data_IF_407113854017
#
_entry.id   IF_407113854017
#
_cell.length_a   1.000
_cell.length_b   1.000
_cell.length_c   1.000
_cell.angle_alpha   90.00
_cell.angle_beta   90.00
_cell.angle_gamma   90.00
#
_symmetry.space_group_name_H-M   'P 1'
#
loop_
_entity.id
_entity.type
_entity.pdbx_description
1 polymer ?
#
# COMPACT_ATOMS: atom_id res chain seq x y z
N UNK A 1 13.84 2.18 11.56
CA UNK A 1 12.57 2.01 12.26
C UNK A 1 11.60 2.55 11.78
N UNK A 2 10.35 1.52 11.31
CA UNK A 2 8.96 2.44 10.11
C UNK A 2 8.14 3.20 11.33
N UNK A 3 7.95 4.48 11.12
CA UNK A 3 7.23 5.52 11.76
C UNK A 3 5.63 5.25 11.43
N UNK A 4 4.97 4.79 10.68
CA UNK A 4 3.84 4.70 10.48
C UNK A 4 3.38 3.38 9.72
N UNK A 5 1.84 3.38 10.28
CA UNK A 5 1.39 1.88 9.76
C UNK A 5 -0.11 2.50 9.61
N UNK A 6 -0.68 1.53 8.62
CA UNK A 6 -2.51 1.55 8.06
C UNK A 6 -2.82 0.36 8.56
N UNK A 7 -3.36 -0.03 9.18
CA UNK A 7 -4.42 -0.97 9.53
C UNK A 7 -5.75 -1.12 9.26
N UNK A 8 -6.15 -2.19 8.96
CA UNK A 8 -7.47 -2.36 9.02
C UNK A 8 -9.01 -2.55 10.18
N UNK A 9 -9.79 -1.70 10.04
CA UNK A 9 -10.44 -2.13 11.72
C UNK A 9 -11.39 -3.29 10.65
N UNK A 10 -11.37 -4.48 10.87
CA UNK A 10 -12.30 -5.28 10.18
C UNK A 10 -13.82 -5.25 10.62
N UNK A 11 -13.95 -4.78 11.65
CA UNK A 11 -15.48 -5.02 12.40
C UNK A 11 -16.48 -3.57 11.30
N UNK A 12 -15.59 -2.42 10.89
CA UNK A 12 -16.19 -1.14 10.54
C UNK A 12 -15.66 -1.47 9.09
N UNK A 13 -15.04 -2.60 8.36
CA UNK A 13 -15.06 -2.59 7.23
C UNK A 13 -16.30 -2.98 6.14
N UNK A 14 -16.92 -2.47 5.28
CA UNK A 14 -18.22 -2.86 4.39
C UNK A 14 -17.37 -3.83 3.01
N UNK A 15 -16.13 -3.47 2.76
CA UNK A 15 -15.54 -4.09 1.52
C UNK A 15 -15.62 -3.43 0.21
N UNK A 16 -16.37 -2.04 0.55
CA UNK A 16 -16.96 -1.12 -0.57
C UNK A 16 -15.62 -0.90 -1.43
N UNK A 17 -14.91 -1.42 -1.35
CA UNK A 17 -13.41 -0.68 -2.33
C UNK A 17 -13.15 0.41 -2.42
N UNK A 18 -13.47 1.44 -1.98
CA UNK A 18 -13.37 2.96 -1.86
C UNK A 18 -11.78 3.29 -1.56
N UNK A 19 -11.42 2.37 -1.05
CA UNK A 19 -9.91 2.59 -0.86
C UNK A 19 -9.00 2.29 -1.65
N UNK A 20 -9.50 1.61 -2.57
CA UNK A 20 -8.44 0.99 -4.14
C UNK A 20 -8.69 2.36 -5.41
N UNK A 21 -10.08 2.52 -4.85
CA UNK A 21 -10.46 3.79 -6.45
C UNK A 21 -9.93 4.97 -5.47
N UNK A 22 -9.64 5.54 -4.73
CA UNK A 22 -9.38 6.64 -4.04
C UNK A 22 -7.48 6.48 -3.89
N UNK A 23 -7.29 5.50 -3.51
CA UNK A 23 -5.96 5.23 -4.37
C UNK A 23 -5.31 5.77 -5.77
N UNK A 24 -5.89 4.76 -6.85
CA UNK A 24 -5.94 5.11 -7.96
C UNK A 24 -6.28 6.54 -8.46
N UNK A 25 -7.16 7.11 -8.21
CA UNK A 25 -7.21 8.49 -8.51
C UNK A 25 -6.47 9.40 -7.92
N UNK A 26 -5.53 9.19 -6.69
CA UNK A 26 -4.68 9.93 -6.13
C UNK A 26 -3.58 9.83 -6.77
N UNK A 27 -3.29 8.22 -7.10
CA UNK A 27 -1.76 8.06 -7.71
C UNK A 27 -1.41 8.65 -8.96
N UNK A 28 -3.08 8.92 -10.26
CA UNK A 28 -3.02 9.10 -11.62
C UNK A 28 -2.77 7.32 -12.09
N UNK A 29 -3.33 6.10 -11.21
CA UNK A 29 -2.71 5.44 -12.05
C UNK A 29 -3.16 4.71 -13.44
N UNK A 30 -2.78 3.91 -14.59
CA UNK A 30 -3.37 3.68 -15.52
C UNK A 30 -4.59 2.41 -15.18
N UNK A 31 -5.29 1.76 -16.06
CA UNK A 31 -5.61 0.41 -16.32
C UNK A 31 -4.76 -0.64 -15.69
N UNK A 32 -5.41 -1.37 -14.87
CA UNK A 32 -4.01 -2.99 -14.55
C UNK A 32 -3.80 -2.26 -12.90
N UNK A 33 -2.59 -1.80 -13.02
CA UNK A 33 -1.80 -1.52 -11.41
C UNK A 33 -3.05 -1.12 -10.42
N UNK A 34 -3.03 -1.80 -9.41
CA UNK A 34 -3.46 -1.54 -7.98
C UNK A 34 -2.65 -1.88 -6.27
N UNK A 35 -2.39 -0.17 -6.34
CA UNK A 35 -1.62 -0.29 -4.96
C UNK A 35 -2.11 -0.53 -3.64
N UNK A 36 -3.06 -0.86 -3.29
CA UNK A 36 -3.87 -1.43 -2.04
C UNK A 36 -4.70 -2.07 -2.09
N UNK A 37 -5.76 -3.33 -2.13
CA UNK A 37 -6.50 -4.13 -2.31
C UNK A 37 -6.96 -4.16 -0.95
N UNK A 38 -8.53 -4.24 -0.91
CA UNK A 38 -9.53 -5.15 -0.14
C UNK A 38 -9.62 -6.37 -0.85
N UNK A 39 -9.05 -7.71 -0.31
CA UNK A 39 -10.12 -8.97 -0.44
C UNK A 39 -11.22 -9.27 0.68
N UNK A 40 -11.73 -10.50 0.65
CA UNK A 40 -12.41 -10.98 1.58
C UNK A 40 -12.18 -12.43 1.46
N UNK A 41 -12.06 -12.99 2.95
CA UNK A 41 -12.04 -14.22 3.33
C UNK A 41 -12.91 -15.36 2.88
N UNK A 42 -12.67 -16.58 2.98
CA UNK A 42 -14.17 -17.21 2.57
C UNK A 42 -15.20 -17.51 3.48
N UNK A 43 -16.71 -17.25 3.01
CA UNK A 43 -17.46 -17.62 3.95
C UNK A 43 -17.49 -18.31 5.21
N UNK A 44 -17.47 -18.24 6.19
CA UNK A 44 -17.66 -18.75 7.33
C UNK A 44 -19.39 -18.96 7.85
N UNK A 45 -19.47 -19.80 8.25
CA UNK A 45 -20.65 -19.86 8.82
C UNK A 45 -20.66 -19.88 10.73
N UNK A 46 -21.25 -18.69 11.21
CA UNK A 46 -20.81 -18.98 12.61
C UNK A 46 -22.36 -18.77 13.13
N UNK A 47 -22.46 -19.83 13.64
CA UNK A 47 -23.97 -19.90 14.50
C UNK A 47 -25.39 -19.71 13.82
N UNK A 48 -24.77 -20.59 12.64
CA UNK A 48 -25.95 -20.41 11.47
C UNK A 48 -25.96 -18.97 10.18
N UNK A 49 -25.29 -18.19 10.60
CA UNK A 49 -25.18 -16.82 10.20
C UNK A 49 -23.62 -16.54 9.29
N UNK A 50 -24.12 -16.24 7.85
CA UNK A 50 -22.85 -16.01 6.83
C UNK A 50 -22.12 -15.17 7.40
N UNK A 51 -20.71 -15.02 7.94
CA UNK A 51 -19.78 -13.84 7.90
C UNK A 51 -18.39 -14.23 7.41
N UNK A 52 -18.22 -13.02 6.68
CA UNK A 52 -16.80 -13.19 6.19
C UNK A 52 -16.33 -11.52 6.48
N UNK A 53 -14.51 -11.91 6.28
CA UNK A 53 -13.76 -11.07 6.97
C UNK A 53 -13.08 -10.51 5.90
N UNK A 54 -12.97 -8.72 6.17
CA UNK A 54 -12.22 -8.65 4.71
C UNK A 54 -10.63 -8.20 5.16
N UNK A 55 -9.61 -8.23 4.37
CA UNK A 55 -8.37 -8.03 4.89
C UNK A 55 -8.06 -6.86 3.73
N UNK A 56 -7.00 -6.20 4.47
CA UNK A 56 -6.46 -4.84 3.39
C UNK A 56 -5.42 -5.62 3.35
N UNK A 57 -4.70 -4.95 1.79
CA UNK A 57 -3.33 -5.39 1.15
C UNK A 57 -2.83 -4.21 0.88
N UNK A 58 -1.42 -3.64 1.11
CA UNK A 58 -0.35 -2.45 0.41
C UNK A 58 1.11 -3.02 0.87
N UNK A 59 1.86 -2.18 0.62
CA UNK A 59 3.45 -2.39 0.86
C UNK A 59 2.88 -1.85 2.94
N UNK A 60 3.99 -2.93 3.24
CA UNK A 60 4.13 -3.14 4.66
C UNK A 60 5.45 -2.01 4.48
N UNK A 61 6.48 -1.34 3.97
CA UNK A 61 7.17 -0.72 4.38
C UNK A 61 8.32 -1.40 5.41
N UNK A 62 8.63 -2.11 4.88
CA UNK A 62 9.55 -3.28 5.98
C UNK A 62 10.57 -2.85 6.31
N UNK A 63 10.74 -2.74 7.74
CA UNK A 63 11.81 -1.81 8.04
C UNK A 63 13.59 -2.54 8.02
N UNK A 64 13.80 -3.90 7.25
CA UNK A 64 14.42 -4.20 6.47
C UNK A 64 13.92 -4.79 5.07
N UNK A 65 13.87 -4.46 4.29
CA UNK A 65 13.36 -4.02 2.47
C UNK A 65 14.13 -4.78 2.05
N UNK A 66 13.45 -6.02 1.93
CA UNK A 66 14.15 -7.04 0.51
C UNK A 66 14.46 -6.53 -0.99
N UNK A 67 13.43 -5.71 -1.31
CA UNK A 67 13.15 -4.64 -2.39
C UNK A 67 14.28 -3.56 -2.54
N UNK A 68 14.82 -3.32 -1.78
CA UNK A 68 15.96 -1.91 -1.61
C UNK A 68 17.27 -2.37 -2.04
N UNK A 69 17.71 -3.47 -1.47
CA UNK A 69 19.22 -4.05 -1.81
C UNK A 69 19.41 -5.14 -3.31
N UNK A 70 18.14 -5.24 -3.64
CA UNK A 70 18.24 -5.72 -5.20
C UNK A 70 17.95 -4.95 -6.30
N UNK A 71 17.30 -3.67 -6.48
CA UNK A 71 17.61 -2.57 -7.04
C UNK A 71 19.02 -1.95 -7.38
N UNK A 72 19.32 -2.62 -8.75
CA UNK A 72 20.52 -2.46 -9.39
C UNK A 72 20.66 -0.68 -9.62
N UNK A 73 19.82 0.41 -9.80
CA UNK A 73 20.29 1.62 -10.07
C UNK A 73 19.71 2.30 -9.13
N UNK A 74 19.52 1.73 -7.63
CA UNK A 74 19.20 2.52 -6.12
C UNK A 74 18.06 2.89 -6.47
N UNK A 75 17.21 3.17 -7.57
CA UNK A 75 15.68 3.47 -7.51
C UNK A 75 14.84 3.12 -6.41
N UNK A 76 15.16 1.94 -5.64
CA UNK A 76 14.10 1.58 -4.57
C UNK A 76 14.87 2.46 -3.31
N UNK A 77 13.94 3.29 -2.62
CA UNK A 77 14.78 4.30 -1.64
C UNK A 77 13.93 3.79 -0.22
N UNK A 78 14.42 4.26 1.26
CA UNK A 78 14.24 3.51 2.36
C UNK A 78 13.79 5.08 2.93
N UNK A 79 13.12 6.05 3.45
CA UNK A 79 13.27 7.47 3.67
C UNK A 79 13.87 6.94 5.52
N UNK A 80 14.21 7.91 5.62
CA UNK A 80 14.43 7.90 7.45
C UNK A 80 13.06 8.02 8.33
N UNK A 81 11.97 8.23 7.65
CA UNK A 81 10.75 7.98 8.81
C UNK A 81 10.42 6.48 8.42
N UNK A 82 11.04 5.63 7.63
CA UNK A 82 10.67 3.41 7.29
C UNK A 82 10.08 4.27 5.45
N UNK A 83 9.13 5.35 5.49
CA UNK A 83 8.53 4.55 4.11
C UNK A 83 9.68 4.20 2.75
N UNK A 84 9.19 3.38 2.10
CA UNK A 84 9.96 2.83 1.12
C UNK A 84 9.15 2.94 0.01
N UNK A 85 9.90 3.89 -1.32
CA UNK A 85 8.99 4.52 -2.42
C UNK A 85 10.02 4.05 -3.74
N UNK A 86 9.92 4.42 -4.84
CA UNK A 86 10.35 4.09 -5.87
C UNK A 86 10.43 5.49 -6.73
N UNK A 87 12.31 5.88 -6.74
CA UNK A 87 12.39 7.05 -7.19
C UNK A 87 12.56 6.77 -8.54
N UNK A 88 11.76 7.54 -9.67
CA UNK A 88 11.21 6.80 -10.96
C UNK A 88 12.20 7.79 -11.98
N UNK A 89 12.84 8.54 -11.58
CA UNK A 89 13.82 9.33 -12.44
C UNK A 89 14.86 7.93 -12.55
N UNK A 90 14.94 7.49 -11.53
CA UNK A 90 16.32 6.14 -11.60
C UNK A 90 15.59 5.01 -11.69
N UNK A 91 14.70 4.80 -11.58
CA UNK A 91 13.66 3.65 -12.22
C UNK A 91 13.83 2.78 -13.61
N UNK A 92 14.68 1.66 -14.01
CA UNK A 92 14.44 1.55 -15.47
C UNK A 92 12.85 0.19 -15.79
N UNK A 93 12.56 -0.18 -14.78
CA UNK A 93 11.37 -0.91 -14.75
C UNK A 93 11.90 -2.71 -15.26
N UNK A 94 13.53 -2.98 -14.53
CA UNK A 94 13.89 -4.26 -14.16
C UNK A 94 13.31 -5.35 -13.57
N UNK A 95 11.99 -5.09 -12.94
CA UNK A 95 11.27 -5.54 -11.93
C UNK A 95 11.96 -6.55 -10.93
N UNK A 96 13.50 -6.61 -10.72
CA UNK A 96 13.96 -7.39 -9.92
C UNK A 96 13.39 -7.75 -8.00
N UNK A 97 12.97 -6.43 -7.71
CA UNK A 97 11.89 -6.34 -6.55
C UNK A 97 10.85 -7.35 -6.57
N UNK A 98 10.09 -7.69 -7.98
CA UNK A 98 8.87 -8.61 -8.00
C UNK A 98 9.32 -10.04 -7.54
N UNK A 99 10.57 -10.51 -7.60
CA UNK A 99 11.05 -12.01 -6.88
C UNK A 99 11.12 -11.58 -5.55
N UNK A 100 12.10 -10.54 -5.19
CA UNK A 100 12.63 -10.12 -3.99
C UNK A 100 11.33 -10.03 -2.31
N UNK A 101 10.86 -8.97 -3.35
CA UNK A 101 9.39 -8.75 -2.45
C UNK A 101 8.83 -10.56 -2.07
N UNK A 102 8.22 -10.97 -0.84
CA UNK A 102 7.68 -12.30 -0.42
C UNK A 102 6.48 -11.90 -0.32
N UNK A 103 5.86 -10.50 -0.64
CA UNK A 103 4.32 -10.11 -0.62
C UNK A 103 4.21 -9.32 -1.49
N UNK A 104 4.78 -9.88 -2.89
CA UNK A 104 4.47 -8.83 -4.82
C UNK A 104 3.97 -7.97 -5.02
N UNK A 105 4.41 -6.82 -3.81
CA UNK A 105 3.29 -5.73 -3.71
C UNK A 105 3.66 -4.84 -5.11
N UNK A 106 5.25 -4.63 -5.44
CA UNK A 106 5.65 -3.66 -6.20
C UNK A 106 5.62 -4.29 -7.77
N UNK A 107 4.87 -3.13 -8.61
CA UNK A 107 4.04 -3.88 -9.90
C UNK A 107 4.58 -2.59 -11.22
N UNK A 108 4.59 -3.27 -12.02
CA UNK A 108 4.83 -2.77 -13.02
C UNK A 108 3.71 -1.51 -13.36
N UNK A 109 4.58 -0.05 -13.94
CA UNK A 109 2.92 0.34 -14.32
C UNK A 109 3.39 0.96 -16.17
N UNK A 110 2.62 0.20 -16.78
CA UNK A 110 2.58 -0.06 -18.05
C UNK A 110 2.52 0.55 -19.08
N UNK A 111 2.22 1.94 -19.14
CA UNK A 111 2.67 2.93 -19.57
C UNK A 111 3.76 3.65 -19.27
N UNK A 112 4.69 3.96 -18.26
CA UNK A 112 5.40 4.31 -18.07
C UNK A 112 6.54 3.21 -17.99
N UNK A 113 6.87 1.88 -17.75
CA UNK A 113 7.92 0.78 -17.92
C UNK A 113 8.48 0.93 -16.63
N UNK A 114 7.76 1.75 -15.77
CA UNK A 114 8.66 1.71 -14.21
C UNK A 114 8.34 1.18 -13.54
N UNK A 115 8.72 0.65 -12.15
CA UNK A 115 7.96 0.23 -11.48
C UNK A 115 7.17 0.90 -10.29
N UNK A 116 6.07 0.86 -9.75
CA UNK A 116 5.24 1.74 -8.81
C UNK A 116 5.21 0.65 -7.54
N UNK A 117 4.62 1.17 -6.50
CA UNK A 117 3.86 0.54 -5.32
C UNK A 117 3.79 1.48 -4.25
N UNK A 118 2.42 1.26 -3.13
CA UNK A 118 2.45 2.21 -2.12
C UNK A 118 3.37 3.08 -1.65
N UNK A 119 3.34 4.36 -1.23
CA UNK A 119 4.39 4.93 -0.97
C UNK A 119 3.67 5.64 0.25
N UNK A 120 2.61 5.15 0.65
CA UNK A 120 1.64 5.76 1.95
C UNK A 120 1.49 7.31 1.33
N UNK A 121 1.30 7.62 0.17
CA UNK A 121 0.77 8.96 -0.16
C UNK A 121 1.74 10.07 0.30
N UNK A 122 3.72 9.74 0.53
CA UNK A 122 4.34 10.56 0.70
C UNK A 122 4.42 11.97 0.90
N UNK A 123 3.82 12.50 -0.45
CA UNK A 123 3.46 13.67 -0.90
C UNK A 123 2.26 14.41 -0.01
N UNK A 124 1.34 13.55 0.49
CA UNK A 124 0.34 14.21 1.14
C UNK A 124 0.59 13.97 3.18
N UNK A 125 1.35 13.17 3.24
CA UNK A 125 2.00 13.17 4.56
C UNK A 125 2.82 14.12 4.69
N UNK A 126 3.79 14.49 4.19
CA UNK A 126 4.82 16.01 4.02
C UNK A 126 3.85 17.10 4.32
N UNK A 127 2.76 17.02 3.80
CA UNK A 127 1.67 17.96 3.97
C UNK A 127 0.88 17.87 5.20
N UNK A 128 1.24 16.78 6.25
CA UNK A 128 0.12 16.75 7.18
C UNK A 128 -0.93 16.31 6.69
N UNK A 129 -1.23 15.44 5.58
CA UNK A 129 -2.52 14.87 5.33
C UNK A 129 -2.50 13.55 5.59
N UNK A 130 -3.20 12.87 5.68
CA UNK A 130 -3.11 11.50 5.67
C UNK A 130 -3.55 10.65 4.25
N UNK A 131 -2.69 9.39 4.20
CA UNK A 131 -3.03 8.57 2.65
C UNK A 131 -4.63 8.68 1.98
N UNK A 132 -4.70 8.92 1.08
CA UNK A 132 -5.80 9.30 0.22
C UNK A 132 -6.82 8.05 0.64
N UNK A 133 -6.55 6.61 0.21
CA UNK A 133 -6.97 5.52 1.17
C UNK A 133 -7.65 4.98 2.63
N UNK A 134 -6.97 5.87 3.51
CA UNK A 134 -7.36 6.50 4.72
C UNK A 134 -8.02 7.57 4.83
N UNK A 135 -8.04 8.13 4.63
CA UNK A 135 -8.83 10.00 4.29
C UNK A 135 -9.99 9.47 3.49
N UNK A 136 -10.19 9.24 2.95
CA UNK A 136 -11.32 8.40 1.80
C UNK A 136 -11.98 7.51 2.51
N UNK A 137 -11.76 6.79 3.08
CA UNK A 137 -12.48 5.60 3.77
C UNK A 137 -14.22 5.85 4.04
N UNK A 138 -14.98 5.56 3.49
CA UNK A 138 -16.54 5.75 3.56
C UNK A 138 -16.42 5.24 5.14
N UNK A 139 -16.18 4.31 6.01
CA UNK A 139 -16.33 3.54 7.27
C UNK A 139 -15.55 3.78 8.11
N UNK A 140 -14.69 4.67 7.71
CA UNK A 140 -13.20 5.13 8.74
C UNK A 140 -12.85 3.94 9.16
N UNK A 141 -12.50 2.66 8.45
CA UNK A 141 -12.10 1.56 9.20
C UNK A 141 -10.91 1.36 8.66
N UNK A 142 -10.10 2.11 7.81
CA UNK A 142 -8.73 2.49 7.37
C UNK A 142 -8.28 3.22 8.95
N UNK A 143 -7.33 3.00 9.17
CA UNK A 143 -6.53 4.16 10.39
C UNK A 143 -4.81 4.29 9.63
N UNK A 144 -4.21 5.24 9.71
CA UNK A 144 -3.06 5.37 9.59
C UNK A 144 -2.79 6.40 11.01
N UNK A 145 -1.89 5.31 11.70
CA UNK A 145 -1.40 6.01 12.63
C UNK A 145 0.43 6.18 12.66
N UNK A 146 0.65 7.37 13.51
CA UNK A 146 2.40 7.34 13.85
C UNK A 146 3.01 6.40 14.86
N UNK A 147 3.86 5.48 14.83
CA UNK A 147 4.22 4.70 15.92
C UNK A 147 5.29 5.32 16.72
N UNK A 148 5.49 6.60 16.76
CA UNK A 148 6.48 7.37 17.57
C UNK A 148 5.23 8.24 18.36
N UNK A 149 3.96 8.42 18.35
CA UNK A 149 3.12 8.95 19.49
C UNK A 149 2.56 7.82 20.23
N UNK A 150 3.21 6.40 20.76
CA UNK A 150 2.65 5.51 21.47
C UNK A 150 3.72 5.56 22.92
#
# INVERSE_FOLDING_TARGET
MNQYMIYLNTKCCIGCQGCEIHCKTNKNLPIGPILCEISHEPLKSIRGVPKTEFVFRSCYHCDDPFCVPVCPTSAMVKRADGIVYVDQEKCIGCMAFAEACPWRIPQLNPESKKAIKCDYCMDRIDNGLKPACVSKCTTHALKFVSLIEI
#
